data_IF_442675578678
#
_entry.id   IF_442675578678
#
_cell.length_a   1.000
_cell.length_b   1.000
_cell.length_c   1.000
_cell.angle_alpha   90.00
_cell.angle_beta   90.00
_cell.angle_gamma   90.00
#
_symmetry.space_group_name_H-M   'P 1'
#
loop_
_entity.id
_entity.type
_entity.pdbx_description
1 polymer ?
#
# COMPACT_ATOMS: atom_id res chain seq x y z
N UNK A 1 -4.42 -58.47 -38.29
CA UNK A 1 -3.97 -58.28 -37.26
C UNK A 1 -3.10 -56.92 -37.17
N UNK A 2 -2.95 -55.74 -36.35
CA UNK A 2 -2.18 -54.88 -36.78
C UNK A 2 -2.90 -53.47 -37.15
N UNK A 3 -4.14 -53.09 -36.60
CA UNK A 3 -4.35 -51.63 -36.69
C UNK A 3 -4.74 -50.83 -35.53
N UNK A 4 -4.22 -51.60 -34.44
CA UNK A 4 -4.84 -50.69 -33.12
C UNK A 4 -3.50 -50.07 -32.69
N UNK A 5 -2.05 -49.92 -33.45
CA UNK A 5 -0.98 -48.84 -32.27
C UNK A 5 -1.02 -47.45 -32.79
N UNK A 6 -1.73 -47.24 -33.55
CA UNK A 6 -1.50 -45.74 -34.10
C UNK A 6 -2.52 -44.77 -32.95
N UNK A 7 -3.49 -44.98 -32.46
CA UNK A 7 -4.09 -44.13 -32.02
C UNK A 7 -3.49 -44.02 -30.95
N UNK A 8 -3.01 -44.65 -29.99
CA UNK A 8 -2.65 -44.75 -29.03
C UNK A 8 -1.35 -43.79 -28.69
N UNK A 9 -0.46 -44.04 -29.49
CA UNK A 9 0.49 -42.82 -29.88
C UNK A 9 0.31 -41.65 -29.98
N UNK A 10 -1.37 -40.89 -30.63
CA UNK A 10 -1.42 -39.91 -30.48
C UNK A 10 -1.98 -38.84 -29.90
N UNK A 11 -2.85 -39.68 -28.43
CA UNK A 11 -3.20 -39.44 -27.10
C UNK A 11 -1.99 -39.39 -26.33
N UNK A 12 -0.99 -39.57 -26.06
CA UNK A 12 0.18 -39.20 -25.53
C UNK A 12 0.80 -38.18 -25.58
N UNK A 13 0.91 -38.07 -27.20
CA UNK A 13 1.85 -36.47 -27.42
C UNK A 13 0.59 -35.17 -26.74
N UNK A 14 -0.50 -35.38 -26.98
CA UNK A 14 -1.10 -34.36 -26.33
C UNK A 14 -1.39 -33.65 -24.96
N UNK A 15 -0.75 -34.84 -23.69
CA UNK A 15 -1.00 -34.83 -22.59
C UNK A 15 0.55 -34.02 -21.77
N UNK A 16 1.44 -33.85 -22.75
CA UNK A 16 2.71 -32.84 -22.59
C UNK A 16 2.67 -31.53 -23.08
N UNK A 17 1.64 -31.22 -23.66
CA UNK A 17 1.42 -29.78 -24.46
C UNK A 17 0.88 -28.90 -23.15
N UNK A 18 1.35 -28.76 -21.46
CA UNK A 18 0.58 -27.46 -21.41
C UNK A 18 1.67 -26.71 -21.37
N UNK A 19 0.63 -25.54 -21.67
CA UNK A 19 1.67 -24.19 -22.14
C UNK A 19 2.04 -23.95 -20.26
N UNK A 20 3.45 -24.18 -20.16
CA UNK A 20 4.03 -23.54 -19.13
C UNK A 20 3.62 -21.58 -19.15
N UNK A 21 2.76 -21.75 -18.76
CA UNK A 21 2.31 -20.56 -17.97
C UNK A 21 2.93 -19.79 -17.02
N UNK A 22 4.35 -19.34 -17.75
CA UNK A 22 4.89 -18.50 -16.76
C UNK A 22 4.18 -17.74 -15.73
N UNK A 23 4.28 -18.00 -15.15
CA UNK A 23 3.57 -16.75 -14.16
C UNK A 23 4.67 -16.08 -13.67
N UNK A 24 4.66 -14.44 -14.91
CA UNK A 24 5.38 -13.70 -14.75
C UNK A 24 5.21 -12.76 -12.89
N UNK A 25 6.15 -13.48 -12.52
CA UNK A 25 5.99 -12.59 -11.13
C UNK A 25 6.46 -11.41 -11.21
N UNK A 26 5.38 -10.31 -11.19
CA UNK A 26 6.04 -9.30 -11.07
C UNK A 26 6.21 -8.66 -9.91
N UNK A 27 7.69 -8.22 -9.53
CA UNK A 27 8.38 -7.87 -8.48
C UNK A 27 7.71 -6.24 -8.49
N UNK A 28 7.53 -6.17 -6.99
CA UNK A 28 6.86 -4.53 -6.46
C UNK A 28 7.66 -3.74 -6.88
N UNK A 29 8.83 -3.73 -6.73
CA UNK A 29 9.64 -2.68 -7.27
C UNK A 29 9.28 -1.96 -8.90
N UNK A 30 9.02 -2.96 -9.48
CA UNK A 30 8.72 -2.90 -11.20
C UNK A 30 7.12 -2.56 -11.48
N UNK A 31 6.25 -2.13 -10.40
CA UNK A 31 4.73 -1.28 -9.96
C UNK A 31 5.03 0.08 -10.86
N UNK A 32 4.09 0.64 -11.50
CA UNK A 32 4.56 2.18 -11.22
C UNK A 32 4.04 2.55 -9.86
N UNK A 33 4.86 3.42 -9.38
CA UNK A 33 4.69 4.31 -8.14
C UNK A 33 3.24 4.26 -7.29
N UNK A 34 2.81 5.09 -7.88
CA UNK A 34 0.72 4.96 -7.14
C UNK A 34 0.41 3.68 -6.87
N UNK A 35 0.77 2.42 -8.02
CA UNK A 35 0.26 1.06 -7.73
C UNK A 35 1.06 0.35 -7.01
N UNK A 36 2.42 0.73 -6.66
CA UNK A 36 3.47 0.01 -5.78
C UNK A 36 3.01 0.43 -3.87
N UNK A 37 2.57 1.68 -3.77
CA UNK A 37 1.52 2.38 -2.98
C UNK A 37 0.49 2.15 -2.53
N UNK A 38 -0.34 1.26 -3.29
CA UNK A 38 -1.40 0.53 -3.23
C UNK A 38 -1.61 -0.64 -2.49
N UNK A 39 -0.43 -1.79 -3.03
CA UNK A 39 0.33 -2.88 -2.81
C UNK A 39 0.69 -2.88 -1.75
N UNK A 40 1.58 -1.75 -1.23
CA UNK A 40 2.10 -1.76 0.34
C UNK A 40 1.10 -1.56 1.43
N UNK A 41 -0.28 -0.19 1.06
CA UNK A 41 -0.86 -0.39 2.05
C UNK A 41 -2.01 -1.65 2.58
N UNK A 42 -1.95 -2.09 1.74
CA UNK A 42 -3.13 -3.24 1.37
C UNK A 42 -2.19 -4.46 2.14
N UNK A 43 -1.20 -4.46 2.13
CA UNK A 43 0.01 -5.87 3.08
C UNK A 43 -0.36 -5.20 4.42
N UNK A 44 0.13 -3.58 4.59
CA UNK A 44 -0.04 -3.50 6.05
C UNK A 44 -1.38 -3.45 6.75
N UNK A 45 -2.19 -2.99 6.03
CA UNK A 45 -3.87 -2.63 6.98
C UNK A 45 -4.44 -4.12 7.23
N UNK A 46 -4.26 -5.12 5.66
CA UNK A 46 -5.58 -5.93 5.66
C UNK A 46 -6.67 -5.59 5.19
N UNK A 47 -7.85 -6.83 4.65
CA UNK A 47 -9.37 -6.39 4.80
C UNK A 47 -9.31 -6.70 6.22
N UNK A 48 -10.53 -4.95 6.26
CA UNK A 48 -10.97 -5.12 7.44
C UNK A 48 -12.29 -5.48 7.46
N UNK A 49 -12.59 -6.64 8.61
CA UNK A 49 -13.90 -7.07 8.51
C UNK A 49 -15.12 -6.21 9.45
N UNK A 50 -16.20 -6.48 9.48
CA UNK A 50 -17.33 -6.16 10.86
C UNK A 50 -16.54 -6.02 12.43
N UNK A 51 -15.79 -6.85 13.36
CA UNK A 51 -14.61 -6.54 14.44
C UNK A 51 -14.23 -5.29 14.13
N UNK A 52 -13.90 -4.32 12.90
CA UNK A 52 -13.12 -3.55 13.23
C UNK A 52 -14.06 -2.11 12.75
N UNK A 53 -15.54 -2.47 12.62
CA UNK A 53 -16.39 -1.17 12.53
C UNK A 53 -16.16 -0.28 13.81
N UNK A 54 -15.86 1.81 13.23
CA UNK A 54 -16.23 2.02 11.36
C UNK A 54 -14.98 2.27 10.49
N UNK A 55 -14.23 1.48 10.80
CA UNK A 55 -12.86 0.95 9.44
C UNK A 55 -13.68 0.08 8.67
N UNK A 56 -13.50 -0.21 7.20
CA UNK A 56 -13.88 -0.86 6.37
C UNK A 56 -12.89 -0.55 5.31
N UNK A 57 -13.22 -1.96 4.42
CA UNK A 57 -11.94 -1.71 2.75
C UNK A 57 -10.76 -2.03 4.11
N UNK A 58 -9.80 -0.92 3.06
CA UNK A 58 -7.86 -1.15 3.88
C UNK A 58 -7.94 0.17 4.70
N UNK A 59 -9.32 0.10 5.73
CA UNK A 59 -8.32 0.81 6.64
C UNK A 59 -9.56 2.47 6.78
N UNK A 60 -10.52 2.07 5.88
CA UNK A 60 -10.97 3.90 5.37
C UNK A 60 -11.80 3.73 6.61
N UNK A 61 -12.09 4.96 7.47
CA UNK A 61 -12.54 4.90 8.59
C UNK A 61 -14.14 6.23 7.56
N UNK A 62 -14.92 5.26 8.00
CA UNK A 62 -16.62 5.78 7.82
C UNK A 62 -16.71 7.49 7.92
N UNK A 63 -17.15 8.45 7.25
CA UNK A 63 -17.33 9.76 7.40
C UNK A 63 -19.17 9.94 7.75
N UNK A 64 -19.63 10.76 8.47
CA UNK A 64 -21.25 10.55 8.15
C UNK A 64 -22.02 10.75 7.07
N UNK A 65 -22.70 10.03 6.84
CA UNK A 65 -23.52 10.32 5.12
C UNK A 65 -22.67 8.95 4.46
N UNK A 66 -21.63 8.77 4.70
CA UNK A 66 -21.50 7.39 4.08
C UNK A 66 -21.97 5.91 4.29
N UNK A 67 -22.17 5.22 2.98
CA UNK A 67 -23.20 3.66 3.29
C UNK A 67 -22.44 2.90 2.82
N UNK A 68 -20.79 2.89 3.17
CA UNK A 68 -20.00 1.76 3.05
C UNK A 68 -20.40 0.72 4.47
N UNK A 69 -20.11 -1.11 4.28
CA UNK A 69 -20.48 -1.40 4.80
C UNK A 69 -19.12 -2.51 5.30
N UNK A 70 -19.05 -3.35 6.09
CA UNK A 70 -18.13 -3.74 6.32
C UNK A 70 -18.01 -5.38 5.68
N UNK A 71 -19.01 -5.33 4.65
CA UNK A 71 -19.44 -6.89 3.87
C UNK A 71 -19.01 -6.17 2.48
N UNK A 72 -18.32 -5.27 2.23
CA UNK A 72 -17.63 -4.74 0.85
C UNK A 72 -16.99 -5.84 0.30
N UNK A 73 -16.88 -6.11 -1.48
CA UNK A 73 -15.83 -6.39 -2.17
C UNK A 73 -14.56 -6.31 -2.18
N UNK A 74 -13.52 -7.27 -2.41
CA UNK A 74 -12.10 -6.68 -2.10
C UNK A 74 -12.25 -5.22 -3.41
N UNK A 75 -12.77 -5.88 -4.21
CA UNK A 75 -12.87 -4.48 -5.30
C UNK A 75 -13.33 -2.70 -5.61
N UNK A 76 -14.47 -3.22 -4.47
CA UNK A 76 -15.07 -2.09 -3.66
C UNK A 76 -13.95 -1.27 -2.81
N UNK A 77 -13.28 -2.38 -1.39
CA UNK A 77 -12.09 -1.75 -1.15
C UNK A 77 -11.15 -1.14 -1.57
N UNK A 78 -10.74 -1.66 -2.64
CA UNK A 78 -9.37 -1.17 -3.85
C UNK A 78 -9.99 0.13 -4.35
N UNK A 79 -10.84 0.29 -4.77
CA UNK A 79 -11.66 1.47 -5.42
C UNK A 79 -11.48 2.83 -4.38
N UNK A 80 -11.76 2.65 -3.43
CA UNK A 80 -12.02 3.13 -2.53
C UNK A 80 -10.69 3.40 -1.40
N UNK A 81 -9.62 2.74 -1.36
CA UNK A 81 -8.43 2.93 -1.21
C UNK A 81 -7.65 3.85 -2.19
N UNK A 82 -7.93 3.39 -3.24
CA UNK A 82 -7.48 4.30 -4.08
C UNK A 82 -7.80 5.83 -4.37
N UNK A 83 -9.52 6.10 -4.09
CA UNK A 83 -9.74 7.36 -3.90
C UNK A 83 -8.86 7.79 -2.72
N UNK A 84 -9.22 7.34 -1.59
CA UNK A 84 -8.48 7.67 -0.41
C UNK A 84 -6.91 8.34 -0.03
N UNK A 85 -6.14 7.43 -0.92
CA UNK A 85 -4.93 7.25 -1.18
C UNK A 85 -4.64 8.39 -2.21
N UNK A 86 -5.28 9.18 -3.03
CA UNK A 86 -5.46 9.66 -3.79
C UNK A 86 -5.74 11.47 -3.02
N UNK A 87 -6.45 10.86 -2.30
CA UNK A 87 -7.16 12.78 -1.31
C UNK A 87 -6.16 12.84 -0.49
N UNK A 88 -5.35 11.45 -0.08
CA UNK A 88 -4.21 12.14 0.77
C UNK A 88 -3.12 12.74 0.18
N UNK A 89 -2.87 12.19 -1.17
CA UNK A 89 -1.74 12.58 -2.03
C UNK A 89 -1.99 14.13 -2.35
N UNK A 90 -2.78 14.63 -2.77
CA UNK A 90 -3.31 15.95 -3.12
C UNK A 90 -2.47 16.63 -1.92
N UNK A 91 -2.27 16.31 -0.78
CA UNK A 91 -1.88 17.41 0.37
C UNK A 91 -0.10 17.35 0.01
N UNK A 92 0.28 16.50 -0.78
CA UNK A 92 1.73 16.48 -0.59
C UNK A 92 1.98 16.91 -2.33
N UNK A 93 1.32 16.50 -3.13
CA UNK A 93 1.57 16.27 -4.43
C UNK A 93 3.16 17.65 -4.57
N UNK A 94 3.11 18.81 -3.51
CA UNK A 94 4.01 19.52 -4.23
C UNK A 94 5.15 19.33 -3.58
N UNK A 95 5.33 18.22 -2.96
CA UNK A 95 6.61 17.51 -2.18
C UNK A 95 7.64 17.00 -3.56
N UNK A 96 7.07 16.85 -4.68
CA UNK A 96 7.68 16.09 -5.72
C UNK A 96 7.98 14.54 -5.49
N UNK A 97 9.66 14.45 -5.19
CA UNK A 97 9.74 13.12 -4.94
C UNK A 97 9.35 12.53 -4.05
N UNK A 98 9.00 13.10 -3.08
CA UNK A 98 8.85 12.45 -1.23
C UNK A 98 6.96 12.54 -1.40
N UNK A 99 6.79 13.29 -2.52
CA UNK A 99 4.99 13.10 -2.25
C UNK A 99 4.43 11.73 -1.60
N UNK A 100 4.86 10.48 -2.36
CA UNK A 100 3.94 9.01 -2.32
C UNK A 100 4.87 8.94 -0.96
N UNK A 101 5.60 9.05 -0.72
CA UNK A 101 6.27 8.76 0.78
C UNK A 101 5.57 9.37 1.82
N UNK A 102 5.27 10.66 1.62
CA UNK A 102 4.58 11.22 2.64
C UNK A 102 2.93 11.00 3.00
N UNK A 103 2.36 10.64 0.96
CA UNK A 103 1.10 9.86 1.42
C UNK A 103 0.77 8.35 2.21
N UNK A 104 1.80 7.71 1.81
CA UNK A 104 2.15 6.67 2.67
C UNK A 104 1.89 6.57 4.53
N UNK A 105 3.02 7.42 4.50
CA UNK A 105 2.96 8.17 6.15
C UNK A 105 1.67 8.38 6.53
N UNK A 106 1.25 9.53 5.97
CA UNK A 106 -0.07 10.35 6.23
C UNK A 106 -1.21 9.81 6.43
N UNK A 107 -1.34 8.11 5.29
CA UNK A 107 -2.58 7.68 4.83
C UNK A 107 -2.12 6.81 6.50
N UNK A 108 -1.38 6.45 7.10
CA UNK A 108 -1.44 5.62 8.46
C UNK A 108 -1.64 6.64 10.00
N UNK A 109 -1.11 8.06 10.13
CA UNK A 109 -0.84 8.58 10.94
C UNK A 109 -1.42 10.03 10.99
N UNK A 110 -2.37 10.26 9.67
CA UNK A 110 -3.30 11.59 9.78
C UNK A 110 -2.17 12.51 9.05
N UNK A 111 -2.70 13.26 8.07
CA UNK A 111 -2.15 14.33 7.43
C UNK A 111 -1.87 15.56 8.09
N UNK A 112 -3.03 15.52 9.61
CA UNK A 112 -2.60 16.73 10.26
C UNK A 112 -0.78 16.49 11.04
N UNK A 113 -0.84 15.49 11.47
CA UNK A 113 0.41 15.09 12.14
C UNK A 113 1.52 15.22 11.64
N UNK A 114 1.73 15.65 9.77
CA UNK A 114 2.56 16.08 9.24
C UNK A 114 2.51 17.40 8.90
N UNK A 115 1.27 18.08 8.44
CA UNK A 115 1.48 19.34 8.47
C UNK A 115 1.27 19.89 10.16
N UNK A 116 0.78 19.68 10.17
CA UNK A 116 0.97 20.20 11.99
C UNK A 116 -0.72 20.69 11.53
N UNK A 117 -1.50 21.24 12.54
CA UNK A 117 -3.26 21.46 12.99
C UNK A 117 -3.28 22.44 14.21
N UNK A 118 -4.03 23.89 14.43
CA UNK A 118 -4.46 24.28 15.38
C UNK A 118 -2.73 24.58 16.03
N UNK A 119 -2.48 24.37 17.15
CA UNK A 119 -1.63 24.81 18.16
C UNK A 119 -0.45 23.79 17.90
N UNK A 120 -0.43 22.59 16.59
CA UNK A 120 0.40 21.89 16.85
C UNK A 120 0.93 22.00 15.37
N UNK A 121 2.44 22.12 15.61
CA UNK A 121 3.77 22.55 14.86
C UNK A 121 3.82 21.74 13.92
N UNK A 122 4.08 22.19 11.96
CA UNK A 122 4.78 20.87 10.75
C UNK A 122 5.62 20.29 12.00
N UNK A 123 5.51 18.68 11.67
CA UNK A 123 6.81 17.79 11.96
C UNK A 123 7.94 17.98 11.33
N UNK A 124 8.56 17.60 12.33
CA UNK A 124 10.39 17.83 12.09
C UNK A 124 10.96 16.98 10.62
N UNK A 125 9.63 16.16 10.21
CA UNK A 125 10.12 15.19 9.23
C UNK A 125 9.93 16.62 7.49
N UNK A 126 8.73 17.25 7.94
CA UNK A 126 8.39 17.81 6.71
C UNK A 126 9.23 18.96 7.01
N UNK A 127 9.56 19.96 7.95
CA UNK A 127 10.58 20.90 8.10
C UNK A 127 12.31 20.78 7.67
N UNK A 128 12.65 19.39 7.78
CA UNK A 128 13.77 18.82 7.06
C UNK A 128 13.53 18.91 5.58
N UNK A 129 12.25 18.24 5.21
CA UNK A 129 12.47 17.79 3.48
C UNK A 129 12.52 19.41 2.80
N UNK A 130 11.49 20.03 3.64
CA UNK A 130 11.51 21.85 2.94
C UNK A 130 12.45 22.59 3.24
N UNK A 131 13.68 22.47 3.48
CA UNK A 131 15.18 22.50 3.99
C UNK A 131 15.46 21.85 2.76
N UNK A 132 15.60 21.04 2.32
CA UNK A 132 16.29 20.41 0.98
C UNK A 132 17.24 19.15 2.02
N UNK A 133 16.79 18.96 3.52
CA UNK A 133 17.87 18.06 4.35
C UNK A 133 17.58 16.49 3.49
N UNK A 134 18.39 15.44 2.91
CA UNK A 134 18.09 14.78 2.85
C UNK A 134 18.22 13.03 3.62
N UNK A 135 18.65 13.76 4.71
CA UNK A 135 19.39 12.79 6.17
C UNK A 135 17.71 12.48 7.26
N UNK A 136 16.67 12.31 6.62
CA UNK A 136 15.26 12.62 7.69
C UNK A 136 15.25 10.84 8.07
N UNK A 137 15.44 10.03 7.43
CA UNK A 137 15.41 8.48 8.14
C UNK A 137 14.66 8.41 9.20
N UNK A 138 15.17 8.99 10.22
CA UNK A 138 15.15 8.84 11.21
C UNK A 138 14.18 9.36 12.11
N UNK A 139 13.82 10.53 11.32
CA UNK A 139 12.00 11.18 11.42
C UNK A 139 11.07 10.74 10.68
N UNK A 140 11.60 9.51 9.46
CA UNK A 140 10.39 8.69 9.17
C UNK A 140 10.44 7.89 9.86
N UNK A 141 10.86 7.26 10.67
CA UNK A 141 10.80 5.82 11.47
C UNK A 141 10.32 6.07 12.50
N UNK A 142 10.02 7.23 13.33
CA UNK A 142 10.32 7.94 14.23
C UNK A 142 8.34 7.46 14.68
N UNK A 143 7.42 7.40 13.51
CA UNK A 143 6.22 7.39 13.36
C UNK A 143 5.93 5.84 13.69
N UNK A 144 6.15 5.52 14.75
CA UNK A 144 6.25 4.10 15.06
C UNK A 144 5.71 3.85 16.49
N UNK A 145 4.83 4.84 16.77
CA UNK A 145 4.16 4.70 18.26
C UNK A 145 3.13 4.89 17.95
N UNK A 146 2.29 3.99 19.30
CA UNK A 146 1.03 4.16 19.29
C UNK A 146 0.69 4.36 20.75
N UNK A 147 0.02 5.39 21.46
CA UNK A 147 0.20 5.52 23.02
C UNK A 147 0.96 5.54 23.98
N UNK A 148 2.45 6.39 23.47
CA UNK A 148 3.61 6.33 23.54
C UNK A 148 4.47 5.33 23.50
N UNK A 149 4.04 3.85 23.22
CA UNK A 149 4.55 3.07 23.02
C UNK A 149 5.02 2.39 21.26
N UNK A 150 6.85 2.30 21.18
CA UNK A 150 7.03 1.27 19.91
C UNK A 150 5.88 0.14 19.84
N UNK A 151 5.59 0.11 18.38
CA UNK A 151 5.11 -0.54 17.61
C UNK A 151 5.76 -1.39 16.61
N UNK A 152 6.59 -2.51 17.17
CA UNK A 152 7.54 -3.13 15.91
C UNK A 152 6.96 -3.58 14.42
N UNK A 153 5.77 -3.73 14.40
CA UNK A 153 4.63 -4.11 13.11
C UNK A 153 5.00 -2.40 12.26
N UNK A 154 4.39 -1.24 13.34
CA UNK A 154 5.06 -0.01 12.61
C UNK A 154 6.20 0.55 12.06
N UNK A 155 7.11 -0.10 13.05
CA UNK A 155 9.17 -0.04 12.38
C UNK A 155 9.10 -0.77 11.09
N UNK A 156 8.11 -2.11 11.13
CA UNK A 156 8.53 -2.66 9.80
C UNK A 156 7.93 -2.39 8.37
N UNK A 157 6.70 -1.32 8.95
CA UNK A 157 6.13 -0.82 7.97
C UNK A 157 7.43 0.73 7.20
N UNK A 158 7.40 1.47 8.83
CA UNK A 158 7.90 2.76 8.37
C UNK A 158 9.23 2.21 7.43
N UNK A 159 10.53 0.71 7.44
CA UNK A 159 11.42 0.79 6.88
C UNK A 159 11.46 0.38 5.67
N UNK A 160 10.10 -0.30 5.23
CA UNK A 160 9.89 -1.18 3.98
C UNK A 160 9.06 0.26 3.02
N UNK A 161 8.36 1.08 3.52
CA UNK A 161 7.68 2.36 3.04
C UNK A 161 8.56 2.73 2.45
N UNK A 162 10.18 3.31 3.51
CA UNK A 162 11.31 4.16 3.35
C UNK A 162 12.04 3.62 2.13
N UNK A 163 12.28 2.40 2.06
CA UNK A 163 13.42 1.49 1.42
C UNK A 163 12.20 1.65 -0.51
N UNK A 164 10.97 1.65 -0.30
CA UNK A 164 10.88 1.49 -1.55
C UNK A 164 10.17 2.70 -2.31
N UNK A 165 10.57 3.70 -1.65
CA UNK A 165 9.67 5.37 -1.62
C UNK A 165 10.55 6.28 -2.01
N UNK A 166 11.69 6.67 -0.74
CA UNK A 166 12.72 7.23 -0.61
C UNK A 166 13.38 7.29 -2.44
N UNK A 167 13.86 8.48 -2.62
CA UNK A 167 14.58 8.57 -3.72
C UNK A 167 15.75 9.73 -3.65
N UNK A 168 16.99 9.42 -3.31
CA UNK A 168 17.85 10.26 -3.46
C UNK A 168 17.87 11.32 -4.08
#
# INVERSE_FOLDING_TARGET
MRTINAFILLCVFCLFCQPILAQHRVRLADLPPFERAVVVVKYFEGMHGRKNYPYVGYGHQLQPGERFTADMTERQADSLLRADLWKCFEHFKGYGKDALLLTLLAYNVGVGRLLGYGKHPKSKLLRKIEAGDRNFYWEYVSFCRYKGKVLNGLVKRRKVEFALFFII
#
